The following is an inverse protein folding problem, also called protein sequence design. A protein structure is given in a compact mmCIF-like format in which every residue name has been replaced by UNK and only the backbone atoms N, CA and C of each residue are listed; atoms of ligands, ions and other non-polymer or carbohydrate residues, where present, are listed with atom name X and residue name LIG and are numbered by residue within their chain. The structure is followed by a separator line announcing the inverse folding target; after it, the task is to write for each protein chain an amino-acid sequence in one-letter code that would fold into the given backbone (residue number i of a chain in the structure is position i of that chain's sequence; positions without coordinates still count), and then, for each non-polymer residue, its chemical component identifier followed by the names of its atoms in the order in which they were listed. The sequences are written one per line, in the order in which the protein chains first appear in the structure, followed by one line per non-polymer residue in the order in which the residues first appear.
data_IF_210668258125
#
_entry.id   IF_210668258125
#
_cell.length_a   1.000
_cell.length_b   1.000
_cell.length_c   1.000
_cell.angle_alpha   90.00
_cell.angle_beta   90.00
_cell.angle_gamma   90.00
#
_symmetry.space_group_name_H-M   'P 1'
#
loop_
_entity.id
_entity.type
_entity.pdbx_description
1 polymer ?
#
# COMPACT_ATOMS: atom_id res chain seq x y z
N UNK A 1 -29.87 -10.55 -0.35
CA UNK A 1 -28.95 -11.48 -0.06
C UNK A 1 -28.20 -10.41 1.33
N UNK A 2 -28.48 -10.61 2.56
CA UNK A 2 -27.34 -9.57 3.50
C UNK A 2 -26.09 -10.98 3.00
N UNK A 3 -25.13 -10.10 2.52
CA UNK A 3 -23.38 -10.67 2.87
C UNK A 3 -23.09 -10.18 3.98
N UNK A 4 -22.95 -11.16 4.78
CA UNK A 4 -21.85 -10.69 6.34
C UNK A 4 -20.22 -10.52 5.48
N UNK A 5 -20.27 -9.48 5.66
CA UNK A 5 -18.89 -9.11 5.07
C UNK A 5 -17.66 -10.10 6.14
N UNK A 6 -16.80 -10.82 5.21
CA UNK A 6 -15.58 -11.58 5.16
C UNK A 6 -14.69 -10.51 6.46
N UNK A 7 -14.99 -10.75 7.34
CA UNK A 7 -14.40 -10.07 8.31
C UNK A 7 -12.50 -10.08 8.35
N UNK A 8 -12.25 -11.21 7.83
CA UNK A 8 -10.72 -11.52 7.42
C UNK A 8 -10.02 -10.63 6.66
N UNK A 9 -11.01 -10.81 5.54
CA UNK A 9 -10.62 -9.76 3.99
C UNK A 9 -11.02 -8.29 4.71
N UNK A 10 -11.75 -7.83 5.17
CA UNK A 10 -12.32 -6.39 5.78
C UNK A 10 -10.90 -6.11 6.48
N UNK A 11 -10.39 -6.57 7.76
CA UNK A 11 -9.19 -6.40 8.08
C UNK A 11 -8.17 -6.60 7.28
N UNK A 12 -7.46 -7.49 6.28
CA UNK A 12 -6.54 -7.45 5.23
C UNK A 12 -6.74 -6.21 4.49
N UNK A 13 -7.71 -5.94 4.01
CA UNK A 13 -7.98 -4.86 3.50
C UNK A 13 -7.37 -3.26 3.74
N UNK A 14 -8.00 -3.34 5.34
CA UNK A 14 -8.05 -1.76 6.15
C UNK A 14 -5.95 -2.15 6.69
N UNK A 15 -5.33 -3.00 6.75
CA UNK A 15 -4.45 -3.30 7.04
C UNK A 15 -3.00 -2.75 5.93
N UNK A 16 -3.56 -3.20 4.42
CA UNK A 16 -3.11 -3.09 3.46
C UNK A 16 -2.86 -1.45 2.75
N UNK A 17 -4.27 -0.84 3.13
CA UNK A 17 -4.56 0.40 2.94
C UNK A 17 -3.62 1.43 3.68
N UNK A 18 -3.59 1.22 5.26
CA UNK A 18 -3.01 1.72 5.94
C UNK A 18 -1.35 1.72 5.76
N UNK A 19 -0.96 0.41 5.36
CA UNK A 19 0.24 0.34 4.96
C UNK A 19 0.59 1.10 3.65
N UNK A 20 -0.31 1.19 2.58
CA UNK A 20 -0.29 1.69 1.61
C UNK A 20 -0.17 3.36 1.40
N UNK A 21 -0.84 4.10 2.67
CA UNK A 21 -1.04 5.34 2.74
C UNK A 21 1.25 5.55 3.55
N UNK A 22 1.24 5.03 4.44
CA UNK A 22 2.31 4.90 4.78
C UNK A 22 3.59 5.04 4.18
N UNK A 23 3.11 4.20 2.87
CA UNK A 23 4.23 4.51 1.81
C UNK A 23 4.75 5.91 0.99
N UNK A 24 3.30 6.09 0.96
CA UNK A 24 2.90 7.32 0.74
C UNK A 24 3.73 8.68 1.91
N UNK A 25 3.38 8.70 3.04
CA UNK A 25 3.94 9.24 3.85
C UNK A 25 5.24 9.35 3.87
N UNK A 26 6.11 7.92 4.07
CA UNK A 26 7.55 7.75 3.31
C UNK A 26 8.01 8.59 2.68
N UNK A 27 7.69 8.66 1.07
CA UNK A 27 8.04 10.03 0.31
C UNK A 27 7.52 11.13 0.83
N UNK A 28 6.74 11.84 1.23
CA UNK A 28 6.18 12.98 1.76
C UNK A 28 7.58 13.57 3.34
N UNK A 29 7.56 12.49 4.02
CA UNK A 29 8.48 12.22 5.07
C UNK A 29 9.91 12.57 4.48
N UNK A 30 10.54 12.20 2.99
CA UNK A 30 11.32 12.28 2.33
C UNK A 30 12.70 11.26 3.49
N UNK A 31 14.01 11.39 3.20
CA UNK A 31 15.56 10.55 3.59
C UNK A 31 15.09 10.07 5.30
N UNK A 32 15.09 11.12 6.10
CA UNK A 32 14.85 10.58 7.44
C UNK A 32 13.43 9.24 7.85
N UNK A 33 12.43 9.31 7.01
CA UNK A 33 11.54 8.54 6.77
C UNK A 33 11.95 7.20 6.09
N UNK A 34 12.72 7.38 5.27
CA UNK A 34 13.06 5.83 4.57
C UNK A 34 13.80 5.22 5.52
N UNK A 35 14.73 6.25 6.36
CA UNK A 35 15.65 5.63 7.58
C UNK A 35 14.44 4.71 8.75
N UNK A 36 13.74 6.11 9.03
CA UNK A 36 12.97 5.56 10.14
C UNK A 36 12.13 4.37 9.94
N UNK A 37 11.48 4.11 8.64
CA UNK A 37 11.02 2.97 8.12
C UNK A 37 11.90 1.78 7.67
N UNK A 38 13.15 1.79 8.14
CA UNK A 38 14.00 0.77 7.72
C UNK A 38 14.39 0.42 6.30
N UNK A 39 14.33 1.36 5.04
CA UNK A 39 14.49 1.17 3.99
C UNK A 39 15.90 1.13 3.87
N UNK A 40 16.87 1.66 4.41
CA UNK A 40 18.36 1.58 4.40
C UNK A 40 19.03 3.06 4.13
N UNK A 41 20.20 2.38 4.40
CA UNK A 41 20.85 4.10 4.03
C UNK A 41 21.21 4.59 2.49
N UNK A 42 21.36 3.69 1.96
CA UNK A 42 21.17 3.45 0.41
C UNK A 42 19.84 4.35 -0.27
N UNK A 43 18.83 4.24 0.08
CA UNK A 43 18.00 4.73 -0.11
C UNK A 43 18.06 6.36 0.47
N UNK A 44 18.07 6.17 1.73
CA UNK A 44 17.81 7.41 2.10
C UNK A 44 18.75 8.52 1.36
N UNK A 45 19.77 7.80 1.08
CA UNK A 45 20.63 9.28 0.62
C UNK A 45 20.80 9.20 -0.55
N UNK A 46 19.89 8.29 -1.75
CA UNK A 46 19.48 8.28 -2.86
C UNK A 46 18.61 10.00 -2.80
N UNK A 47 17.46 9.33 -1.77
CA UNK A 47 16.54 10.52 -1.57
C UNK A 47 17.15 12.04 -1.15
N UNK A 48 17.74 12.30 -0.48
CA UNK A 48 18.78 13.37 0.08
C UNK A 48 19.82 13.94 -1.51
N UNK A 49 19.96 13.12 -2.41
CA UNK A 49 20.44 13.52 -4.07
C UNK A 49 19.29 14.10 -4.72
N UNK A 50 17.92 13.92 -4.34
CA UNK A 50 17.19 14.09 -5.13
C UNK A 50 16.58 12.97 -5.95
N UNK A 51 17.51 12.05 -5.88
CA UNK A 51 16.96 10.89 -7.01
C UNK A 51 15.71 9.95 -7.53
N UNK A 52 14.88 9.95 -8.20
CA UNK A 52 13.55 9.67 -8.18
C UNK A 52 13.50 8.03 -7.78
N UNK A 53 14.77 7.12 -7.83
CA UNK A 53 14.87 5.79 -7.48
C UNK A 53 13.93 5.46 -6.64
N UNK A 54 14.07 6.00 -5.46
CA UNK A 54 13.71 5.96 -3.91
C UNK A 54 11.88 5.83 -4.25
N UNK A 55 11.57 6.87 -4.57
CA UNK A 55 9.59 7.41 -5.08
C UNK A 55 9.56 6.48 -5.78
N UNK A 56 10.11 6.03 -7.12
CA UNK A 56 9.41 5.37 -7.82
C UNK A 56 9.14 3.73 -7.27
N UNK A 57 10.29 3.23 -6.60
CA UNK A 57 10.08 1.89 -5.89
C UNK A 57 9.48 2.10 -4.52
N UNK A 58 9.13 2.82 -3.77
CA UNK A 58 8.24 3.07 -2.97
C UNK A 58 6.41 3.39 -3.20
N UNK A 59 6.62 4.01 -4.92
CA UNK A 59 5.32 4.26 -5.01
C UNK A 59 4.70 2.46 -5.96
N UNK A 60 5.69 2.39 -6.16
CA UNK A 60 5.38 0.67 -6.64
C UNK A 60 4.77 -0.31 -5.45
N UNK A 61 5.79 -0.46 -4.39
CA UNK A 61 4.57 -0.43 -3.16
C UNK A 61 3.35 -0.41 -2.62
N UNK A 62 3.47 1.15 -2.80
CA UNK A 62 2.37 1.62 -1.99
C UNK A 62 1.38 1.03 -3.76
N UNK A 63 1.52 1.07 -4.90
CA UNK A 63 0.78 0.54 -5.93
C UNK A 63 0.06 -0.95 -5.64
N UNK A 64 0.66 -1.74 -5.39
CA UNK A 64 0.41 -3.54 -5.19
C UNK A 64 -0.55 -3.15 -3.73
N UNK A 65 -0.03 -2.85 -2.62
CA UNK A 65 -0.75 -2.87 -1.06
C UNK A 65 -2.29 -2.10 -1.35
N UNK A 66 -2.52 -1.11 -2.44
CA UNK A 66 -3.52 -0.78 -2.86
C UNK A 66 -4.34 -1.83 -4.13
N UNK A 67 -3.99 -2.29 -4.62
CA UNK A 67 -4.40 -3.16 -5.15
C UNK A 67 -5.13 -4.27 -4.77
N UNK A 68 -4.11 -4.94 -3.49
CA UNK A 68 -4.46 -5.68 -2.64
C UNK A 68 -5.25 -5.06 -1.43
N UNK A 69 -5.94 -4.12 -0.97
CA UNK A 69 -6.92 -3.46 -0.30
C UNK A 69 -8.00 -3.31 -1.12
N UNK A 70 -8.19 -2.98 -2.31
CA UNK A 70 -9.27 -2.79 -3.19
C UNK A 70 -9.98 -4.85 -3.49
N UNK A 71 -8.96 -5.34 -3.44
CA UNK A 71 -9.41 -6.76 -3.54
C UNK A 71 -9.81 -7.95 -2.79
N UNK A 72 -9.34 -6.84 -1.52
CA UNK A 72 -9.93 -7.59 -0.57
C UNK A 72 -11.21 -7.13 -0.10
N UNK A 73 -11.69 -5.52 -0.11
CA UNK A 73 -12.76 -4.90 0.02
C UNK A 73 -13.92 -5.42 -0.96
N UNK A 74 -13.02 -5.37 -2.12
CA UNK A 74 -14.41 -6.70 -3.25
C UNK A 74 -14.48 -7.77 -2.90
N UNK A 75 -13.91 -8.47 -2.24
CA UNK A 75 -14.08 -9.79 -2.09
C UNK A 75 -14.62 -10.24 -0.46
N UNK A 76 -14.45 -8.87 0.23
CA UNK A 76 -15.53 -8.82 1.28
C UNK A 76 -16.84 -8.48 1.36
N UNK A 77 -16.94 -8.33 0.02
CA UNK A 77 -18.33 -7.65 -0.30
C UNK A 77 -18.87 -6.23 -0.25
N UNK A 78 -17.78 -5.17 -0.11
CA UNK A 78 -17.67 -3.80 0.67
C UNK A 78 -17.70 -2.91 -0.80
N UNK A 79 -16.91 -3.39 -1.77
CA UNK A 79 -17.10 -2.74 -2.91
C UNK A 79 -17.11 -3.80 -4.27
N UNK A 80 -17.89 -3.07 -5.29
CA UNK A 80 -17.78 -4.04 -6.81
C UNK A 80 -16.81 -4.71 -7.19
N UNK A 81 -17.27 -5.63 -7.11
CA UNK A 81 -16.28 -6.95 -7.88
C UNK A 81 -15.85 -6.28 -9.12
N UNK A 82 -13.94 -6.30 -8.71
CA UNK A 82 -13.17 -5.78 -9.82
C UNK A 82 -12.99 -7.12 -10.76
N UNK A 83 -12.07 -6.84 -11.77
CA UNK A 83 -11.88 -7.94 -13.02
C UNK A 83 -10.83 -9.00 -12.04
N UNK A 84 -10.75 -10.47 -12.71
CA UNK A 84 -10.16 -11.64 -12.23
C UNK A 84 -10.63 -12.25 -10.77
N UNK A 85 -11.74 -11.36 -10.72
CA UNK A 85 -12.27 -12.44 -9.57
C UNK A 85 -12.99 -13.20 -9.63
N UNK A 86 -13.53 -14.34 -9.57
CA UNK A 86 -14.42 -15.30 -9.56
C UNK A 86 -15.44 -15.20 -9.46
N UNK A 87 -16.82 -15.42 -10.68
CA UNK A 87 -17.91 -15.48 -10.39
C UNK A 87 -18.82 -16.13 -9.73
#
# INVERSE_FOLDING_TARGET
MSVTPNIALVVAGILSAIAALLHIAVIIGGPAWYRFFGAGERMAQMAERGALHPTLVTLGITGVLGVWALYAFAGAGLIRALPLMKP
#
